data_IF_876196504751
#
_entry.id   IF_876196504751
#
_cell.length_a   1.000
_cell.length_b   1.000
_cell.length_c   1.000
_cell.angle_alpha   90.00
_cell.angle_beta   90.00
_cell.angle_gamma   90.00
#
_symmetry.space_group_name_H-M   'P 1'
#
loop_
_entity.id
_entity.type
_entity.pdbx_description
1 polymer ?
#
# COMPACT_ATOMS: atom_id res chain seq x y z
N UNK A 1 -17.24 1.83 15.02
CA UNK A 1 -18.86 1.15 15.64
C UNK A 1 -18.58 0.67 17.44
N UNK A 2 -17.92 0.07 17.81
CA UNK A 2 -17.63 -0.12 19.00
C UNK A 2 -17.04 1.08 19.62
N UNK A 3 -15.68 1.78 19.76
CA UNK A 3 -15.49 2.91 20.16
C UNK A 3 -16.55 3.88 20.04
N UNK A 4 -17.28 4.23 19.03
CA UNK A 4 -18.61 5.47 19.11
C UNK A 4 -19.45 5.04 20.18
N UNK A 5 -19.58 3.64 20.25
CA UNK A 5 -20.55 3.04 20.99
C UNK A 5 -20.73 3.20 22.22
N UNK A 6 -19.23 3.06 22.92
CA UNK A 6 -18.95 2.56 23.96
C UNK A 6 -18.56 4.36 24.76
N UNK A 7 -18.43 5.51 23.84
CA UNK A 7 -17.90 6.38 24.10
C UNK A 7 -19.40 7.60 24.07
N UNK A 8 -20.50 7.32 23.23
CA UNK A 8 -21.41 8.76 23.11
C UNK A 8 -22.44 7.99 23.29
N UNK A 9 -22.43 6.51 23.24
CA UNK A 9 -23.77 5.94 23.32
C UNK A 9 -24.09 5.52 22.03
N UNK A 10 -23.83 5.98 20.56
CA UNK A 10 -24.61 5.70 19.04
C UNK A 10 -23.15 5.39 18.48
N UNK A 11 -23.47 4.56 17.52
CA UNK A 11 -22.51 4.29 16.21
C UNK A 11 -23.36 5.23 15.21
N UNK A 12 -23.87 5.88 15.04
CA UNK A 12 -24.21 6.41 13.36
C UNK A 12 -22.86 7.58 13.12
N UNK A 13 -22.35 8.33 13.95
CA UNK A 13 -20.66 8.97 13.84
C UNK A 13 -19.94 7.60 12.94
N UNK A 14 -19.58 6.67 13.41
CA UNK A 14 -18.63 5.76 12.72
C UNK A 14 -18.78 5.56 11.48
N UNK A 15 -20.25 5.45 10.85
CA UNK A 15 -20.52 5.94 9.47
C UNK A 15 -20.52 6.40 9.02
N UNK A 16 -20.72 7.73 9.12
CA UNK A 16 -20.37 8.89 8.57
C UNK A 16 -18.58 8.88 8.20
N UNK A 17 -17.76 8.98 9.55
CA UNK A 17 -16.47 8.67 9.49
C UNK A 17 -16.14 8.11 8.49
N UNK A 18 -16.43 6.56 8.53
CA UNK A 18 -16.10 5.40 7.54
C UNK A 18 -16.31 6.29 5.77
N UNK A 19 -17.70 6.76 5.53
CA UNK A 19 -17.71 6.96 4.61
C UNK A 19 -16.69 8.48 4.05
N UNK A 20 -16.76 9.28 4.93
CA UNK A 20 -15.49 10.49 4.95
C UNK A 20 -13.99 9.44 4.77
N UNK A 21 -13.87 9.53 5.43
CA UNK A 21 -12.32 7.93 4.81
C UNK A 21 -11.58 7.53 3.65
N UNK A 22 -13.03 7.35 3.06
CA UNK A 22 -13.08 6.46 1.42
C UNK A 22 -12.48 7.59 0.78
N UNK A 23 -12.48 9.22 0.60
CA UNK A 23 -12.56 10.35 -0.37
C UNK A 23 -10.78 9.92 -0.41
N UNK A 24 -9.75 10.57 0.86
CA UNK A 24 -8.79 10.21 1.04
C UNK A 24 -8.06 8.90 0.58
N UNK A 25 -8.29 8.24 0.76
CA UNK A 25 -8.19 6.89 1.02
C UNK A 25 -8.14 6.27 -0.87
N UNK A 26 -9.25 6.79 -1.54
CA UNK A 26 -9.35 6.62 -2.95
C UNK A 26 -8.18 7.04 -4.10
N UNK A 27 -8.17 8.11 -3.31
CA UNK A 27 -6.77 9.10 -4.02
C UNK A 27 -5.49 8.82 -3.72
N UNK A 28 -4.37 8.19 -5.14
CA UNK A 28 -3.14 8.17 -4.42
C UNK A 28 -2.49 9.27 -3.90
N UNK A 29 -1.29 9.00 -3.07
CA UNK A 29 -0.53 9.75 -2.34
C UNK A 29 0.19 10.71 -3.21
N UNK A 30 0.55 10.51 -4.63
CA UNK A 30 1.32 11.36 -5.61
C UNK A 30 0.14 12.65 -5.49
N UNK A 31 -0.86 11.69 -6.17
CA UNK A 31 -2.02 12.81 -6.78
C UNK A 31 -2.17 14.40 -5.36
N UNK A 32 -2.37 13.77 -3.70
CA UNK A 32 -2.09 14.56 -3.23
C UNK A 32 -0.71 15.67 -2.89
N UNK A 33 -0.04 14.91 -3.07
CA UNK A 33 1.33 15.50 -3.41
C UNK A 33 1.50 16.93 -4.31
N UNK A 34 1.11 16.19 -5.76
CA UNK A 34 1.31 17.18 -6.85
C UNK A 34 -0.58 18.37 -6.20
N UNK A 35 -1.68 18.21 -6.04
CA UNK A 35 -2.25 19.22 -5.41
C UNK A 35 -1.75 19.83 -4.50
N UNK A 36 -1.12 19.68 -3.32
CA UNK A 36 -0.76 20.65 -2.04
C UNK A 36 0.24 21.17 -2.77
N UNK A 37 1.37 20.64 -3.84
CA UNK A 37 2.42 21.69 -4.36
C UNK A 37 2.12 22.31 -4.75
N UNK A 38 0.60 22.72 -5.43
CA UNK A 38 -0.26 24.00 -6.03
C UNK A 38 -0.92 24.90 -5.62
N UNK A 39 -1.13 24.74 -3.79
CA UNK A 39 -1.64 25.46 -2.96
C UNK A 39 -0.88 25.99 -1.92
N UNK A 40 0.29 25.09 -1.12
CA UNK A 40 1.27 25.43 -0.23
C UNK A 40 2.78 25.65 -0.90
N UNK A 41 3.02 25.21 -2.48
CA UNK A 41 4.38 25.69 -3.30
C UNK A 41 5.39 24.29 -2.63
N UNK A 42 6.61 24.25 -3.14
CA UNK A 42 7.55 23.46 -3.19
C UNK A 42 8.35 23.58 -1.73
N UNK A 43 7.66 22.85 -0.73
CA UNK A 43 7.93 22.52 0.33
C UNK A 43 8.31 21.20 0.49
N UNK A 44 9.18 20.79 1.53
CA UNK A 44 9.08 19.11 1.92
C UNK A 44 8.34 18.18 2.72
N UNK A 45 7.62 19.63 3.58
CA UNK A 45 6.16 19.12 4.43
C UNK A 45 5.16 18.66 3.57
N UNK A 46 5.07 18.73 2.28
CA UNK A 46 4.03 18.44 1.32
C UNK A 46 4.27 16.87 0.79
N UNK A 47 5.52 16.58 1.17
CA UNK A 47 5.39 15.00 1.14
C UNK A 47 5.19 14.59 2.10
N UNK A 48 5.44 14.93 3.36
CA UNK A 48 4.87 14.03 4.67
C UNK A 48 3.29 14.25 4.69
N UNK A 49 2.51 15.36 4.10
CA UNK A 49 1.15 15.42 4.31
C UNK A 49 0.65 14.42 3.31
N UNK A 50 1.09 14.32 2.07
CA UNK A 50 0.56 13.72 0.85
C UNK A 50 0.81 12.31 1.05
N UNK A 51 1.18 11.50 2.01
CA UNK A 51 1.32 10.39 2.65
C UNK A 51 0.72 10.01 3.50
N UNK A 52 1.02 11.28 4.94
CA UNK A 52 -0.26 10.95 5.61
C UNK A 52 -2.15 10.92 5.84
N UNK A 53 -2.11 11.78 5.18
CA UNK A 53 -3.51 11.69 4.91
C UNK A 53 -4.65 10.58 4.06
N UNK A 54 -3.71 9.95 2.54
CA UNK A 54 -4.11 8.54 2.02
C UNK A 54 -3.85 7.46 3.41
N UNK A 55 -2.81 7.49 4.00
CA UNK A 55 -2.63 6.18 4.78
C UNK A 55 -3.39 6.38 6.50
N UNK A 56 -3.45 7.68 6.84
CA UNK A 56 -3.77 7.71 8.21
C UNK A 56 -5.38 7.20 8.12
N UNK A 57 -5.75 7.72 6.94
CA UNK A 57 -7.48 7.09 6.65
C UNK A 57 -7.71 5.37 6.21
N UNK A 58 -6.30 4.84 5.99
CA UNK A 58 -6.58 3.72 5.46
C UNK A 58 -6.08 2.87 6.96
N UNK A 59 -5.09 3.38 7.68
CA UNK A 59 -4.78 3.06 8.81
C UNK A 59 -5.99 3.29 9.73
N UNK A 60 -6.71 4.17 9.84
CA UNK A 60 -7.75 4.02 10.51
C UNK A 60 -9.56 3.36 10.32
N UNK A 61 -9.18 2.73 8.88
CA UNK A 61 -10.51 2.25 8.50
C UNK A 61 -10.24 0.47 9.19
N UNK A 62 -8.41 0.02 8.97
CA UNK A 62 -8.07 -1.07 9.75
C UNK A 62 -8.49 -0.96 10.71
N UNK A 63 -7.82 -0.34 11.57
CA UNK A 63 -7.74 -0.44 12.79
C UNK A 63 -9.56 -0.39 13.88
N UNK A 64 -9.70 0.48 13.10
CA UNK A 64 -11.82 0.81 13.34
C UNK A 64 -12.14 -1.19 12.93
N UNK A 65 -11.93 -2.11 11.80
CA UNK A 65 -12.33 -3.08 11.58
C UNK A 65 -11.62 -3.97 12.14
N UNK A 66 -10.47 -4.30 12.87
CA UNK A 66 -10.14 -4.73 14.07
C UNK A 66 -10.57 -4.62 15.03
N UNK A 67 -11.02 -3.36 15.89
CA UNK A 67 -11.94 -3.25 16.94
C UNK A 67 -12.68 -3.99 16.61
N UNK A 68 -13.94 -4.36 15.47
CA UNK A 68 -14.95 -4.65 15.45
C UNK A 68 -15.01 -5.90 15.62
N UNK A 69 -14.05 -6.70 15.09
CA UNK A 69 -13.66 -7.83 15.00
C UNK A 69 -13.42 -8.28 16.68
N UNK A 70 -13.00 -7.50 17.52
CA UNK A 70 -12.45 -7.73 18.77
C UNK A 70 -13.62 -8.50 19.60
N UNK A 71 -13.53 -9.47 20.91
CA UNK A 71 -15.06 -9.99 21.90
C UNK A 71 -15.08 -8.75 22.74
N UNK A 72 -16.38 -8.17 22.48
CA UNK A 72 -16.61 -7.23 23.52
C UNK A 72 -17.14 -7.25 25.00
N UNK A 73 -16.88 -8.69 25.44
CA UNK A 73 -16.98 -9.22 26.65
C UNK A 73 -16.18 -8.27 27.67
N UNK A 74 -14.90 -8.67 27.57
CA UNK A 74 -14.38 -7.76 28.70
C UNK A 74 -14.55 -6.02 29.06
N UNK A 75 -14.93 -5.79 28.01
CA UNK A 75 -15.15 -4.15 27.74
C UNK A 75 -16.55 -4.27 28.17
N UNK A 76 -17.47 -4.80 28.16
CA UNK A 76 -18.67 -4.54 28.62
C UNK A 76 -18.65 -4.94 30.19
N UNK A 77 -17.74 -6.07 30.77
CA UNK A 77 -17.74 -6.69 32.00
C UNK A 77 -16.98 -5.10 32.80
N UNK A 78 -16.08 -4.38 32.33
CA UNK A 78 -15.34 -3.40 33.11
C UNK A 78 -16.37 -1.95 33.06
N UNK A 79 -17.19 -1.55 31.62
CA UNK A 79 -18.30 -1.04 31.70
C UNK A 79 -18.99 -1.42 32.93
N UNK A 80 -19.87 -2.50 33.16
CA UNK A 80 -20.54 -2.77 34.23
C UNK A 80 -20.21 -2.74 35.26
N UNK A 81 -18.58 -2.82 35.62
CA UNK A 81 -18.20 -2.73 36.79
C UNK A 81 -17.89 -1.44 37.38
N UNK A 82 -18.34 -0.21 36.55
CA UNK A 82 -18.36 1.53 36.77
C UNK A 82 -16.91 2.12 36.38
N UNK A 83 -16.20 1.30 35.63
CA UNK A 83 -14.99 2.16 34.58
C UNK A 83 -15.26 2.63 33.68
N UNK A 84 -14.78 3.75 34.27
CA UNK A 84 -14.83 5.02 33.02
C UNK A 84 -14.62 4.48 31.54
N UNK A 85 -15.44 4.74 30.19
CA UNK A 85 -15.35 4.43 28.90
C UNK A 85 -14.18 4.18 28.62
N UNK A 86 -13.82 5.30 28.55
CA UNK A 86 -12.38 5.61 28.00
C UNK A 86 -11.13 4.69 28.86
N UNK A 87 -11.24 4.30 29.96
CA UNK A 87 -10.02 4.13 30.48
C UNK A 87 -10.34 2.12 30.20
N UNK A 88 -11.81 2.07 29.90
CA UNK A 88 -12.55 0.39 29.62
C UNK A 88 -11.90 -0.37 28.65
N UNK A 89 -12.17 0.85 28.04
CA UNK A 89 -11.26 0.55 26.21
C UNK A 89 -10.34 0.27 25.96
N UNK A 90 -9.19 1.09 26.45
CA UNK A 90 -7.93 1.34 26.53
C UNK A 90 -7.22 -0.01 27.18
N UNK A 91 -7.98 -0.27 27.89
CA UNK A 91 -7.45 -1.67 29.28
C UNK A 91 -8.30 -2.78 28.00
N UNK A 92 -9.57 -3.00 28.16
CA UNK A 92 -10.01 -4.40 27.33
C UNK A 92 -9.40 -4.27 25.34
N UNK A 93 -9.59 -3.31 25.25
CA UNK A 93 -9.24 -3.68 23.65
C UNK A 93 -7.70 -2.97 23.05
N UNK A 94 -7.08 -2.65 24.05
CA UNK A 94 -5.83 -1.99 23.89
C UNK A 94 -4.99 -3.23 23.11
N UNK A 95 -4.70 -3.87 24.34
CA UNK A 95 -3.48 -5.32 24.18
C UNK A 95 -4.08 -6.20 23.74
N UNK A 96 -5.44 -6.85 22.84
CA UNK A 96 -5.86 -7.46 21.76
C UNK A 96 -5.37 -6.73 20.21
N UNK A 97 -5.55 -5.52 20.24
CA UNK A 97 -5.75 -4.74 19.23
C UNK A 97 -3.89 -4.75 18.88
N UNK A 98 -3.17 -4.43 20.18
CA UNK A 98 -1.45 -4.34 19.44
C UNK A 98 -1.09 -5.03 18.75
N UNK A 99 -1.01 -6.50 18.55
CA UNK A 99 -0.23 -7.03 17.43
C UNK A 99 -1.02 -6.84 16.44
N UNK A 100 -2.14 -6.62 16.26
CA UNK A 100 -2.94 -6.22 14.64
C UNK A 100 -2.14 -4.51 14.17
N UNK A 101 -2.07 -3.92 15.03
CA UNK A 101 -1.54 -2.42 14.89
C UNK A 101 0.15 -2.50 14.72
N UNK A 102 0.84 -3.61 15.08
CA UNK A 102 2.64 -3.22 14.66
C UNK A 102 2.45 -3.78 13.51
N UNK A 103 1.24 -4.98 13.04
CA UNK A 103 1.92 -5.52 11.98
C UNK A 103 1.10 -5.10 10.87
N UNK A 104 0.35 -4.24 11.02
CA UNK A 104 -0.18 -3.36 9.97
C UNK A 104 0.83 -2.05 9.73
N UNK A 105 0.55 -1.56 10.91
CA UNK A 105 1.33 -0.61 10.96
C UNK A 105 2.75 -0.23 10.57
N UNK A 106 3.24 -1.24 10.64
CA UNK A 106 4.41 -2.36 9.99
C UNK A 106 5.05 -2.03 8.25
N UNK A 107 3.96 -2.93 8.18
CA UNK A 107 3.38 -2.70 6.43
C UNK A 107 3.20 -2.12 6.09
N UNK A 108 2.52 -0.28 6.64
CA UNK A 108 2.41 0.74 5.83
C UNK A 108 3.66 1.68 6.04
N UNK A 109 4.99 1.39 7.03
CA UNK A 109 5.78 2.31 7.08
C UNK A 109 6.82 1.61 5.92
N UNK A 110 6.62 0.55 5.92
CA UNK A 110 7.26 -0.19 4.32
C UNK A 110 6.70 0.36 2.93
N UNK A 111 5.83 0.51 2.91
CA UNK A 111 4.85 1.14 1.59
C UNK A 111 5.11 2.49 1.66
N UNK A 112 5.15 3.44 2.92
CA UNK A 112 5.31 4.92 2.52
C UNK A 112 6.40 4.95 2.36
N UNK A 113 7.81 4.47 2.54
CA UNK A 113 9.05 4.54 3.12
C UNK A 113 9.74 4.89 0.62
N UNK A 114 8.51 3.60 0.28
CA UNK A 114 8.40 3.59 -1.43
C UNK A 114 7.27 4.61 -1.70
N UNK A 115 6.61 5.24 -1.45
CA UNK A 115 5.83 6.57 -1.98
C UNK A 115 6.29 7.61 -1.29
N UNK A 116 7.71 7.75 -0.41
CA UNK A 116 8.45 8.81 -0.43
C UNK A 116 9.20 9.02 -1.44
N UNK A 117 10.08 7.56 -1.40
CA UNK A 117 10.85 7.64 -2.83
C UNK A 117 10.36 8.24 -4.51
N UNK A 118 8.97 8.02 -4.48
CA UNK A 118 8.06 8.09 -5.40
C UNK A 118 8.07 10.01 -5.59
N UNK A 119 7.99 10.55 -4.54
CA UNK A 119 7.10 11.64 -4.07
C UNK A 119 8.65 12.88 -4.51
N UNK A 120 9.35 11.82 -4.39
CA UNK A 120 11.29 12.39 -4.48
C UNK A 120 11.23 12.34 -6.29
N UNK A 121 10.78 11.61 -6.98
CA UNK A 121 11.09 11.54 -8.47
C UNK A 121 10.33 12.54 -8.50
N UNK A 122 9.12 13.20 -7.88
CA UNK A 122 8.49 14.47 -8.31
C UNK A 122 8.88 16.06 -7.93
N UNK A 123 9.94 15.79 -7.75
CA UNK A 123 10.74 17.22 -7.34
C UNK A 123 10.45 17.69 -5.79
N UNK A 124 10.34 16.64 -5.06
CA UNK A 124 9.69 17.11 -3.73
C UNK A 124 10.86 16.73 -2.40
N UNK A 125 11.92 16.56 -3.59
CA UNK A 125 13.14 15.89 -3.16
C UNK A 125 13.67 14.76 -2.23
N UNK A 126 14.53 14.42 -2.02
CA UNK A 126 15.30 13.21 -1.38
C UNK A 126 15.96 12.31 -2.19
N UNK A 127 16.13 10.73 -2.07
CA UNK A 127 16.60 9.99 -2.65
C UNK A 127 15.60 9.95 -4.16
N UNK A 128 14.30 9.83 -3.88
CA UNK A 128 14.05 9.93 -5.65
C UNK A 128 14.39 10.86 -6.42
N UNK A 129 14.70 12.15 -6.17
CA UNK A 129 14.95 13.22 -6.92
C UNK A 129 16.57 13.01 -6.85
N UNK A 130 17.45 12.46 -6.50
CA UNK A 130 18.42 12.29 -7.15
C UNK A 130 18.59 11.21 -7.82
N UNK A 131 17.51 10.11 -7.85
CA UNK A 131 18.00 8.53 -8.25
C UNK A 131 17.24 9.46 -10.52
N UNK A 132 16.29 10.17 -10.33
CA UNK A 132 15.69 11.00 -11.51
C UNK A 132 16.64 12.34 -12.29
N UNK A 133 17.29 12.73 -11.64
CA UNK A 133 18.50 13.64 -11.96
C UNK A 133 19.73 12.66 -12.23
N UNK A 134 20.05 11.78 -11.58
CA UNK A 134 21.18 10.51 -12.31
C UNK A 134 20.64 10.41 -13.52
N UNK A 135 19.47 9.68 -13.80
CA UNK A 135 18.89 9.48 -14.73
C UNK A 135 18.91 10.26 -16.22
N UNK A 136 18.24 11.12 -16.05
CA UNK A 136 18.62 12.44 -16.90
C UNK A 136 19.80 12.97 -17.24
N UNK A 137 20.44 13.00 -16.56
CA UNK A 137 22.31 13.10 -16.48
C UNK A 137 23.26 12.04 -17.24
N UNK A 138 22.19 11.10 -17.74
CA UNK A 138 22.78 9.63 -17.79
C UNK A 138 24.14 8.98 -17.52
N UNK A 139 24.15 8.96 -15.70
CA UNK A 139 25.11 9.19 -15.25
C UNK A 139 24.65 7.56 -14.32
N UNK A 140 25.03 6.76 -15.06
CA UNK A 140 24.78 5.16 -14.58
C UNK A 140 25.06 3.94 -13.47
N UNK A 141 26.83 5.11 -12.93
CA UNK A 141 27.29 4.53 -11.92
C UNK A 141 26.54 5.35 -10.73
N UNK A 142 26.13 6.46 -10.48
CA UNK A 142 25.66 7.55 -9.60
C UNK A 142 23.85 6.67 -9.42
N UNK A 143 23.34 6.24 -10.51
CA UNK A 143 22.20 5.79 -10.47
C UNK A 143 22.32 4.60 -9.97
N UNK A 144 23.21 3.47 -10.33
CA UNK A 144 23.27 2.24 -9.48
C UNK A 144 23.32 2.43 -8.31
N UNK A 145 24.74 3.15 -7.45
CA UNK A 145 25.02 3.40 -6.26
C UNK A 145 23.14 3.85 -5.59
N UNK A 146 22.44 4.76 -6.43
CA UNK A 146 21.36 5.42 -5.55
C UNK A 146 20.40 4.27 -5.48
N UNK A 147 20.23 3.11 -6.78
CA UNK A 147 19.17 2.12 -6.06
C UNK A 147 20.08 1.11 -5.69
N UNK A 148 21.12 0.35 -5.06
CA UNK A 148 21.60 0.26 -4.34
C UNK A 148 21.35 0.29 -2.66
N UNK A 149 21.75 1.59 -2.53
CA UNK A 149 21.52 2.41 -1.28
C UNK A 149 20.28 2.05 -1.23
N UNK A 150 19.02 2.61 -2.19
CA UNK A 150 17.09 2.29 -1.84
C UNK A 150 17.04 1.06 -1.41
N UNK A 151 18.40 0.20 -2.09
CA UNK A 151 17.44 -1.81 -1.66
C UNK A 151 18.16 -1.60 -0.22
N UNK A 152 19.00 -1.29 0.10
CA UNK A 152 19.72 -1.49 1.04
C UNK A 152 18.78 -0.51 2.33
N UNK A 153 18.26 0.13 2.33
CA UNK A 153 17.49 0.81 2.94
C UNK A 153 15.89 0.18 3.46
N UNK A 154 15.37 0.09 2.25
CA UNK A 154 14.17 -1.19 2.54
C UNK A 154 14.56 -2.37 2.97
N UNK A 155 15.37 -3.36 2.38
CA UNK A 155 16.04 -4.38 3.16
C UNK A 155 16.07 -4.41 4.90
N UNK A 156 16.50 -2.90 5.34
CA UNK A 156 16.88 -2.99 7.08
C UNK A 156 15.86 -2.23 7.24
N UNK A 157 14.66 -1.51 6.81
CA UNK A 157 13.29 -1.31 7.23
C UNK A 157 12.56 -2.62 7.37
N UNK A 158 12.38 -3.68 6.55
CA UNK A 158 12.25 -4.50 6.42
C UNK A 158 12.50 -5.53 7.54
N UNK A 159 13.82 -5.98 7.89
CA UNK A 159 14.18 -6.28 8.73
C UNK A 159 13.84 -5.98 10.31
N UNK A 160 14.18 -4.87 10.48
CA UNK A 160 13.29 -4.45 11.28
C UNK A 160 11.96 -4.22 12.03
N UNK A 161 11.15 -4.15 11.11
CA UNK A 161 9.67 -4.09 10.89
C UNK A 161 9.70 -5.74 11.21
N UNK A 162 9.77 -6.86 10.19
CA UNK A 162 10.15 -7.72 10.82
C UNK A 162 10.36 -8.41 12.02
N UNK A 163 11.52 -7.51 12.66
CA UNK A 163 12.12 -7.97 14.29
C UNK A 163 10.79 -7.45 15.28
N UNK A 164 10.51 -6.56 14.85
CA UNK A 164 9.70 -6.00 15.73
C UNK A 164 7.86 -6.50 15.98
N UNK A 165 7.48 -7.40 14.32
CA UNK A 165 6.65 -8.03 14.03
C UNK A 165 6.48 -9.46 14.91
N UNK A 166 7.87 -9.94 14.84
CA UNK A 166 8.36 -11.12 15.60
C UNK A 166 8.10 -10.91 16.64
N UNK A 167 8.62 -10.20 17.62
CA UNK A 167 8.63 -9.58 18.97
C UNK A 167 7.46 -9.58 20.00
N UNK A 168 6.52 -8.78 19.00
CA UNK A 168 5.33 -7.85 19.39
C UNK A 168 3.95 -8.34 18.59
N UNK A 169 4.17 -8.42 17.44
CA UNK A 169 2.82 -9.29 16.48
C UNK A 169 2.95 -10.21 16.82
N UNK A 170 2.81 -10.96 17.50
CA UNK A 170 1.80 -13.03 17.51
C UNK A 170 1.57 -12.49 18.57
N UNK A 171 0.02 -13.09 18.58
CA UNK A 171 -1.14 -13.54 19.67
C UNK A 171 -0.70 -14.22 20.59
N UNK A 172 0.21 -15.33 20.35
CA UNK A 172 0.66 -16.21 21.58
C UNK A 172 2.01 -15.98 22.49
N UNK A 173 2.24 -14.85 22.06
CA UNK A 173 3.44 -14.21 22.92
C UNK A 173 2.95 -13.39 24.39
N UNK A 174 1.73 -13.17 24.21
CA UNK A 174 0.61 -12.47 24.98
C UNK A 174 0.08 -13.25 26.35
N UNK A 175 1.43 -13.51 26.64
CA UNK A 175 1.26 -14.42 27.91
C UNK A 175 0.55 -13.20 29.08
N UNK A 176 -1.06 -13.51 29.41
CA UNK A 176 -1.64 -12.64 30.52
C UNK A 176 -1.25 -12.93 31.88
N UNK A 177 -0.05 -13.08 31.92
CA UNK A 177 1.12 -13.04 33.63
C UNK A 177 1.33 -11.36 33.31
N UNK A 178 0.95 -10.78 34.53
CA UNK A 178 0.53 -9.28 34.66
C UNK A 178 1.78 -8.97 34.46
N UNK A 179 2.82 -9.55 35.41
CA UNK A 179 4.14 -9.03 35.34
C UNK A 179 4.77 -8.52 34.10
N UNK A 180 4.48 -9.42 33.06
CA UNK A 180 4.56 -8.87 31.54
C UNK A 180 4.30 -8.02 30.66
N UNK A 181 2.98 -7.47 31.10
CA UNK A 181 2.53 -6.52 30.46
C UNK A 181 2.85 -5.13 30.97
N UNK A 182 2.97 -5.00 31.82
CA UNK A 182 3.59 -3.56 32.68
C UNK A 182 4.59 -3.65 32.25
N UNK A 183 5.94 -4.36 31.87
CA UNK A 183 7.23 -4.29 31.47
C UNK A 183 7.00 -3.72 29.84
N UNK A 184 6.30 -4.71 28.95
CA UNK A 184 6.03 -4.04 27.91
C UNK A 184 5.41 -2.92 27.48
N UNK A 185 4.02 -2.72 28.23
CA UNK A 185 3.64 -1.49 27.79
C UNK A 185 4.59 -0.28 28.42
N UNK A 186 6.15 -0.28 29.10
CA UNK A 186 6.94 0.85 29.56
C UNK A 186 7.51 0.58 28.44
N UNK A 187 8.19 -0.16 27.87
CA UNK A 187 9.05 -0.54 26.46
C UNK A 187 8.54 0.28 25.27
N UNK A 188 7.12 0.03 25.27
CA UNK A 188 6.40 1.09 24.40
C UNK A 188 6.24 2.64 24.35
N UNK A 189 6.00 2.76 25.91
CA UNK A 189 5.86 4.15 25.83
C UNK A 189 7.24 4.50 25.61
N UNK A 190 7.73 4.27 26.52
CA UNK A 190 9.62 4.78 26.26
C UNK A 190 9.94 5.01 24.38
N UNK A 191 9.65 3.89 23.48
CA UNK A 191 10.19 4.00 22.30
C UNK A 191 9.22 4.74 21.62
N UNK A 192 7.79 5.26 22.27
CA UNK A 192 7.08 6.21 21.43
C UNK A 192 7.30 8.00 22.04
N UNK A 193 8.11 7.88 23.15
CA UNK A 193 8.99 9.05 23.74
C UNK A 193 10.39 8.96 23.05
N UNK A 194 10.78 8.10 23.15
CA UNK A 194 12.24 8.26 21.89
C UNK A 194 11.94 8.62 20.74
N UNK A 195 10.83 8.26 19.71
CA UNK A 195 10.44 8.71 18.47
C UNK A 195 10.15 9.86 18.53
N UNK A 196 9.25 10.19 19.40
CA UNK A 196 8.90 12.03 19.06
C UNK A 196 10.42 13.10 19.31
N UNK A 197 11.01 12.87 19.78
CA UNK A 197 12.37 13.93 19.53
C UNK A 197 12.87 13.14 18.21
N UNK A 198 13.04 12.47 18.11
CA UNK A 198 13.70 11.69 16.96
C UNK A 198 12.77 12.70 16.02
N UNK A 199 11.91 12.48 15.37
CA UNK A 199 10.84 12.61 14.35
C UNK A 199 11.32 14.47 14.24
N UNK A 200 10.96 14.86 15.54
CA UNK A 200 11.23 16.45 15.54
C UNK A 200 12.82 16.88 14.88
N UNK A 201 13.82 16.28 15.65
CA UNK A 201 14.97 16.52 15.15
C UNK A 201 15.53 15.85 14.01
N UNK A 202 14.82 15.10 13.19
CA UNK A 202 14.54 15.43 11.61
C UNK A 202 14.16 15.87 11.02
N UNK A 203 12.77 16.29 11.32
CA UNK A 203 12.03 16.88 10.88
C UNK A 203 12.51 18.62 11.01
N UNK A 204 13.43 18.96 11.88
CA UNK A 204 14.41 20.00 11.96
C UNK A 204 15.43 20.10 10.74
N UNK A 205 16.40 19.00 10.90
CA UNK A 205 17.31 18.90 10.40
C UNK A 205 16.93 18.35 8.77
N UNK A 206 15.73 18.54 8.22
CA UNK A 206 15.28 18.40 6.94
C UNK A 206 14.40 19.84 6.77
N UNK A 207 15.04 20.56 7.28
CA UNK A 207 13.91 22.26 7.43
C UNK A 207 12.53 22.25 7.04
N UNK A 208 11.96 21.05 7.55
CA UNK A 208 10.82 20.55 7.60
C UNK A 208 9.69 22.03 8.60
N UNK A 209 9.45 22.85 7.90
CA UNK A 209 8.70 24.20 8.44
C UNK A 209 7.14 24.13 8.79
N UNK A 210 6.69 23.46 9.54
CA UNK A 210 5.05 23.56 10.04
C UNK A 210 4.61 24.63 9.76
N UNK A 211 5.19 25.73 10.00
CA UNK A 211 4.38 27.16 9.77
C UNK A 211 4.03 27.42 7.91
N UNK A 212 4.51 26.49 7.63
CA UNK A 212 4.42 26.64 5.49
C UNK A 212 2.89 26.44 5.39
N UNK A 213 2.28 25.35 5.94
CA UNK A 213 1.28 24.53 6.06
C UNK A 213 0.13 26.10 6.23
N UNK A 214 0.52 27.25 6.87
CA UNK A 214 -0.70 28.53 7.18
C UNK A 214 -0.45 29.08 5.70
N UNK A 215 0.09 29.34 4.69
CA UNK A 215 0.73 29.86 3.87
C UNK A 215 0.43 29.13 2.29
N UNK A 216 -0.96 29.59 2.48
CA UNK A 216 -2.17 28.79 1.13
C UNK A 216 -1.82 30.03 0.04
N UNK A 217 -1.10 29.61 -0.87
CA UNK A 217 -1.96 29.98 -2.34
C UNK A 217 -3.19 30.25 -3.01
N UNK A 218 -3.69 31.31 -3.53
CA UNK A 218 -4.82 31.21 -4.52
C UNK A 218 -4.71 30.37 -5.47
N UNK A 219 -5.91 29.06 -5.58
CA UNK A 219 -5.74 28.49 -6.86
C UNK A 219 -5.73 29.42 -7.81
N UNK A 220 -4.80 29.23 -9.01
CA UNK A 220 -4.99 29.76 -10.34
C UNK A 220 -6.68 30.03 -10.64
N UNK A 221 -7.55 31.45 -11.45
CA UNK A 221 -8.24 31.09 -11.79
C UNK A 221 -8.50 30.13 -12.66
N UNK A 222 -9.63 29.75 -13.24
CA UNK A 222 -10.07 28.73 -14.37
C UNK A 222 -10.29 29.76 -15.38
N UNK A 223 -9.26 29.38 -16.34
CA UNK A 223 -9.37 29.70 -17.61
C UNK A 223 -11.00 29.95 -18.18
N UNK A 224 -11.22 30.95 -18.78
CA UNK A 224 -12.46 31.24 -19.67
C UNK A 224 -12.11 29.98 -20.76
N UNK A 225 -12.84 29.39 -20.84
CA UNK A 225 -12.83 28.12 -21.95
C UNK A 225 -11.94 27.06 -21.16
N UNK A 226 -11.72 27.03 -20.37
CA UNK A 226 -10.96 25.52 -19.86
C UNK A 226 -11.46 24.50 -19.57
N UNK A 227 -13.08 24.54 -19.34
CA UNK A 227 -13.45 23.24 -19.43
C UNK A 227 -14.15 22.62 -20.74
N UNK A 228 -14.17 23.39 -21.87
CA UNK A 228 -14.37 23.04 -23.06
C UNK A 228 -13.08 22.30 -23.47
N UNK A 229 -11.84 22.60 -23.29
CA UNK A 229 -10.45 21.64 -23.32
C UNK A 229 -10.64 20.67 -22.70
N UNK A 230 -10.39 20.82 -21.23
CA UNK A 230 -10.84 19.59 -20.46
C UNK A 230 -11.60 18.30 -21.20
N UNK A 231 -13.15 18.82 -21.63
CA UNK A 231 -14.22 17.68 -21.95
C UNK A 231 -13.53 17.60 -23.21
N UNK A 232 -12.85 18.59 -24.18
CA UNK A 232 -12.07 17.84 -25.45
C UNK A 232 -10.87 16.55 -25.44
N UNK A 233 -10.72 16.52 -24.06
CA UNK A 233 -9.37 15.18 -24.15
C UNK A 233 -9.80 14.02 -24.23
N UNK A 234 -9.42 12.88 -25.27
CA UNK A 234 -9.93 11.96 -25.82
C UNK A 234 -9.78 10.69 -24.10
N UNK A 235 -11.24 10.60 -23.60
CA UNK A 235 -11.52 9.97 -22.36
C UNK A 235 -12.09 8.73 -22.67
N UNK A 236 -12.40 8.44 -23.45
CA UNK A 236 -12.21 6.61 -23.87
C UNK A 236 -10.81 6.34 -23.70
N UNK A 237 -10.23 6.44 -24.41
CA UNK A 237 -8.50 6.12 -25.00
C UNK A 237 -8.14 6.47 -23.33
N UNK A 238 -8.09 7.25 -22.60
CA UNK A 238 -7.42 7.68 -21.07
C UNK A 238 -7.89 6.47 -20.37
N UNK A 239 -9.38 6.78 -20.30
CA UNK A 239 -10.04 5.64 -19.78
C UNK A 239 -9.84 4.31 -19.91
N UNK A 240 -9.19 3.75 -21.16
CA UNK A 240 -9.33 2.70 -21.89
C UNK A 240 -7.68 1.85 -21.45
N UNK A 241 -7.06 2.78 -21.64
CA UNK A 241 -5.67 2.51 -20.97
C UNK A 241 -5.03 2.31 -20.09
N UNK A 242 -5.56 3.27 -18.97
CA UNK A 242 -5.50 2.91 -17.75
C UNK A 242 -6.24 1.61 -17.42
N UNK A 243 -7.01 1.14 -17.80
CA UNK A 243 -8.14 -0.30 -17.28
C UNK A 243 -7.53 -1.56 -17.67
N UNK A 244 -7.06 -1.06 -19.08
CA UNK A 244 -6.12 -2.47 -20.14
C UNK A 244 -5.09 -2.45 -19.06
N UNK A 245 -4.09 -1.74 -18.71
CA UNK A 245 -3.21 -1.83 -17.73
C UNK A 245 -3.14 -2.40 -16.70
N UNK A 246 -4.30 -1.92 -15.49
CA UNK A 246 -4.87 -2.82 -14.68
C UNK A 246 -4.99 -3.81 -14.83
N UNK A 247 -5.81 -4.54 -15.66
CA UNK A 247 -6.10 -5.93 -16.22
C UNK A 247 -5.27 -6.67 -16.56
N UNK A 248 -3.65 -6.09 -17.54
CA UNK A 248 -2.70 -6.82 -18.00
C UNK A 248 -1.35 -7.21 -16.68
N UNK A 249 -1.06 -5.82 -15.98
CA UNK A 249 -0.48 -6.13 -14.81
C UNK A 249 -1.13 -7.11 -13.44
N UNK A 250 -2.29 -7.03 -13.42
CA UNK A 250 -3.05 -7.76 -12.39
C UNK A 250 -3.67 -9.24 -12.90
N UNK A 251 -3.26 -9.52 -13.76
CA UNK A 251 -3.40 -11.05 -14.46
C UNK A 251 -2.15 -11.52 -15.02
N UNK A 252 -1.19 -10.66 -14.89
CA UNK A 252 0.34 -11.16 -14.90
C UNK A 252 0.48 -11.21 -13.56
N UNK A 253 0.26 -10.23 -12.52
CA UNK A 253 0.54 -10.85 -10.99
C UNK A 253 -0.25 -12.30 -10.57
N UNK A 254 -1.25 -12.30 -10.65
CA UNK A 254 -2.32 -13.40 -10.26
C UNK A 254 -2.35 -14.70 -10.98
N UNK A 255 -1.97 -14.55 -12.56
CA UNK A 255 -2.03 -15.75 -12.88
C UNK A 255 -0.61 -16.68 -13.21
N UNK A 256 1.09 -15.51 -13.13
CA UNK A 256 2.01 -15.99 -13.38
C UNK A 256 2.41 -16.82 -12.13
N UNK A 257 2.42 -16.14 -10.95
CA UNK A 257 2.45 -16.58 -9.70
C UNK A 257 2.78 -17.88 -9.24
N UNK A 258 1.50 -18.69 -9.46
CA UNK A 258 1.23 -19.78 -8.85
C UNK A 258 1.55 -20.55 -10.09
N UNK A 259 1.83 -20.60 -11.49
CA UNK A 259 2.08 -20.85 -12.96
C UNK A 259 3.95 -21.49 -12.28
N UNK A 260 4.71 -20.15 -12.03
CA UNK A 260 5.95 -20.06 -11.29
C UNK A 260 6.43 -21.32 -10.32
N UNK A 261 5.51 -21.26 -9.39
CA UNK A 261 5.54 -22.07 -7.91
C UNK A 261 5.25 -23.46 -8.51
N UNK A 262 4.35 -23.89 -9.51
CA UNK A 262 3.94 -25.50 -9.93
C UNK A 262 5.44 -25.21 -11.14
N UNK A 263 6.11 -24.60 -11.49
CA UNK A 263 6.96 -24.64 -12.78
C UNK A 263 8.24 -25.81 -11.77
N UNK A 264 8.79 -24.58 -10.76
CA UNK A 264 10.05 -24.97 -9.86
C UNK A 264 9.66 -25.65 -8.86
N UNK A 265 8.59 -25.93 -8.76
CA UNK A 265 7.60 -27.99 -7.81
C UNK A 265 9.12 -28.54 -7.59
N UNK A 266 9.39 -29.42 -8.69
CA UNK A 266 10.53 -30.24 -8.42
C UNK A 266 11.50 -30.44 -7.59
N UNK A 267 12.00 -28.82 -7.67
CA UNK A 267 13.23 -28.38 -7.32
C UNK A 267 13.64 -27.71 -6.16
N UNK A 268 14.36 -28.28 -5.05
CA UNK A 268 14.33 -26.91 -4.10
C UNK A 268 14.58 -25.86 -4.34
N UNK A 269 16.14 -25.66 -4.64
CA UNK A 269 16.96 -24.67 -4.78
C UNK A 269 16.04 -23.43 -5.96
N UNK A 270 15.47 -23.97 -6.85
CA UNK A 270 14.49 -23.39 -7.72
C UNK A 270 13.26 -22.35 -7.06
N UNK A 271 12.82 -22.98 -5.90
CA UNK A 271 12.14 -22.60 -4.77
C UNK A 271 12.58 -21.28 -4.07
N UNK A 272 13.78 -21.50 -3.73
CA UNK A 272 14.41 -20.69 -3.12
C UNK A 272 14.82 -19.25 -4.15
N UNK A 273 15.79 -19.54 -5.14
CA UNK A 273 15.76 -18.64 -6.59
C UNK A 273 14.34 -18.06 -6.69
N UNK A 274 13.40 -18.59 -6.87
CA UNK A 274 11.89 -17.64 -7.00
C UNK A 274 11.71 -16.61 -5.81
N UNK A 275 11.44 -17.19 -4.90
CA UNK A 275 11.83 -16.11 -3.63
C UNK A 275 12.23 -15.06 -3.29
N UNK A 276 13.75 -15.52 -3.78
CA UNK A 276 14.56 -13.91 -3.62
C UNK A 276 14.07 -13.49 -4.76
N UNK A 277 14.01 -13.58 -6.72
CA UNK A 277 13.28 -13.09 -7.16
C UNK A 277 11.85 -12.10 -6.65
N UNK A 278 11.35 -12.74 -6.29
CA UNK A 278 10.19 -12.04 -5.42
C UNK A 278 10.05 -11.03 -3.95
N UNK A 279 10.99 -11.54 -3.62
CA UNK A 279 11.44 -10.41 -2.55
C UNK A 279 12.13 -9.21 -3.05
N UNK A 280 12.70 -9.46 -4.56
CA UNK A 280 13.37 -8.37 -4.81
C UNK A 280 12.26 -7.55 -6.12
N UNK A 281 11.90 -8.34 -6.50
CA UNK A 281 10.19 -7.33 -7.09
C UNK A 281 9.01 -6.72 -6.27
N UNK A 282 9.27 -7.90 -5.08
CA UNK A 282 8.02 -6.85 -3.95
C UNK A 282 8.76 -5.26 -3.71
N UNK A 283 10.13 -5.21 -3.38
CA UNK A 283 11.11 -4.36 -2.42
C UNK A 283 11.23 -2.90 -3.73
N UNK A 284 11.32 -3.19 -5.10
CA UNK A 284 11.36 -2.38 -6.19
C UNK A 284 10.91 -1.72 -6.58
N UNK A 285 10.04 -0.40 -6.60
CA UNK A 285 9.19 0.53 -6.63
C UNK A 285 9.20 0.51 -8.45
N UNK A 286 7.73 0.18 -8.28
CA UNK A 286 7.22 -0.07 -9.64
C UNK A 286 7.61 1.25 -10.70
N UNK A 287 8.02 2.51 -10.50
CA UNK A 287 7.97 3.51 -11.35
C UNK A 287 9.53 3.46 -11.93
N UNK A 288 10.76 2.82 -10.96
CA UNK A 288 11.76 2.76 -10.97
C UNK A 288 11.90 1.33 -12.13
N UNK A 289 11.01 0.59 -12.12
CA UNK A 289 11.25 -0.61 -12.89
C UNK A 289 10.52 -0.02 -14.18
N UNK A 290 9.48 0.74 -14.47
CA UNK A 290 9.10 1.38 -15.66
C UNK A 290 10.45 2.26 -16.31
N UNK A 291 11.14 2.81 -15.57
CA UNK A 291 12.01 3.55 -16.04
C UNK A 291 13.07 2.83 -17.03
N UNK A 292 13.55 1.76 -16.26
CA UNK A 292 14.86 0.48 -16.58
C UNK A 292 14.23 -0.09 -17.58
N UNK A 293 13.08 0.04 -18.23
CA UNK A 293 12.26 -0.91 -18.76
C UNK A 293 11.93 -0.09 -20.38
N UNK A 294 11.72 1.55 -19.95
CA UNK A 294 12.24 2.13 -20.85
C UNK A 294 13.37 2.21 -22.31
N UNK A 295 14.45 1.80 -21.16
CA UNK A 295 15.50 1.35 -22.05
C UNK A 295 15.85 0.37 -23.32
N UNK A 296 14.87 -0.80 -22.71
CA UNK A 296 14.56 -1.36 -23.51
C UNK A 296 13.31 -1.73 -24.73
N UNK A 297 12.10 -1.21 -23.81
CA UNK A 297 10.67 -1.28 -24.31
C UNK A 297 10.68 0.08 -25.00
N UNK A 298 9.08 0.49 -25.59
CA UNK A 298 8.94 2.08 -25.84
C UNK A 298 7.66 2.11 -25.18
N UNK A 299 7.89 3.33 -24.26
CA UNK A 299 6.55 3.72 -23.93
C UNK A 299 5.28 3.07 -24.30
N UNK A 300 4.76 3.00 -23.14
CA UNK A 300 3.19 2.58 -23.47
C UNK A 300 2.54 1.57 -22.00
N UNK A 301 1.45 1.14 -22.60
CA UNK A 301 0.99 0.13 -21.68
C UNK A 301 1.57 -1.10 -21.46
N UNK A 302 2.25 -1.93 -22.40
CA UNK A 302 2.73 -3.22 -22.25
C UNK A 302 3.77 -2.62 -21.17
N UNK A 303 4.99 -1.43 -21.17
CA UNK A 303 5.99 -1.23 -20.43
C UNK A 303 5.97 -0.97 -18.90
N UNK A 304 4.29 -0.04 -18.72
CA UNK A 304 3.69 -0.20 -17.37
C UNK A 304 3.18 -1.19 -16.82
N UNK A 305 2.30 -2.12 -17.69
CA UNK A 305 2.10 -3.43 -17.27
C UNK A 305 2.77 -4.58 -16.59
N UNK A 306 4.43 -4.64 -17.22
CA UNK A 306 5.23 -5.76 -17.07
C UNK A 306 5.51 -4.71 -15.67
N UNK A 307 6.12 -3.63 -15.51
CA UNK A 307 6.36 -2.73 -14.20
C UNK A 307 5.32 -2.86 -13.38
N UNK A 308 4.24 -3.08 -13.27
CA UNK A 308 3.28 -3.04 -12.37
C UNK A 308 3.00 -4.08 -11.50
N UNK A 309 3.05 -5.55 -13.01
CA UNK A 309 2.89 -6.64 -13.21
C UNK A 309 4.06 -7.65 -12.09
N UNK A 310 5.52 -7.33 -12.57
CA UNK A 310 6.38 -7.64 -11.41
C UNK A 310 6.61 -7.55 -10.08
N UNK A 311 6.41 -6.06 -10.02
CA UNK A 311 6.38 -6.09 -8.50
C UNK A 311 4.83 -6.77 -7.63
N UNK A 312 3.83 -6.85 -8.49
CA UNK A 312 3.03 -7.32 -7.51
C UNK A 312 2.70 -8.94 -7.71
N UNK A 313 3.66 -9.14 -8.55
CA UNK A 313 4.01 -10.94 -8.68
C UNK A 313 4.83 -11.12 -7.95
N UNK A 314 5.45 -10.43 -7.17
CA UNK A 314 6.41 -10.64 -6.20
C UNK A 314 5.18 -10.77 -5.10
N UNK A 315 4.44 -9.93 -4.38
CA UNK A 315 3.54 -9.94 -3.45
C UNK A 315 2.95 -11.26 -3.36
N UNK A 316 1.95 -11.45 -4.42
CA UNK A 316 1.13 -12.64 -4.79
C UNK A 316 2.00 -13.80 -4.35
N UNK A 317 3.43 -13.57 -4.92
CA UNK A 317 3.94 -15.16 -4.98
C UNK A 317 4.16 -15.42 -3.42
N UNK A 318 4.26 -14.30 -2.84
CA UNK A 318 5.34 -14.44 -1.33
C UNK A 318 3.82 -15.19 -0.69
N UNK A 319 2.94 -14.04 -1.11
CA UNK A 319 1.43 -14.54 -0.51
C UNK A 319 0.83 -15.88 -0.47
N UNK A 320 0.64 -16.18 -1.67
CA UNK A 320 0.63 -17.62 -1.63
C UNK A 320 1.58 -19.07 -1.64
N UNK A 321 2.99 -18.42 -1.15
CA UNK A 321 3.54 -19.71 -0.38
C UNK A 321 3.51 -19.36 1.11
N UNK A 322 3.31 -18.56 1.21
CA UNK A 322 3.20 -18.44 3.01
C UNK A 322 1.88 -18.94 3.13
N UNK A 323 0.78 -18.67 2.04
CA UNK A 323 -0.35 -19.35 2.53
C UNK A 323 -0.61 -21.39 2.66
N UNK A 324 0.67 -21.10 1.23
CA UNK A 324 0.60 -22.77 1.00
C UNK A 324 1.31 -23.24 2.60
N UNK A 325 2.41 -23.24 2.90
CA UNK A 325 2.86 -23.73 3.97
C UNK A 325 2.02 -23.87 4.87
N UNK A 326 1.24 -22.79 5.51
CA UNK A 326 0.48 -22.98 6.25
C UNK A 326 -0.96 -24.38 6.26
N UNK A 327 -1.23 -24.31 5.25
CA UNK A 327 -2.25 -25.07 4.75
C UNK A 327 -1.89 -26.04 3.98
N UNK A 328 -2.57 -28.00 4.10
CA UNK A 328 -2.74 -29.12 3.19
C UNK A 328 -1.27 -29.30 2.85
N UNK A 329 -0.61 -29.47 4.12
CA UNK A 329 0.69 -30.31 4.35
C UNK A 329 0.56 -31.79 4.27
N UNK A 330 -0.73 -32.26 5.03
CA UNK A 330 -0.92 -33.57 4.93
C UNK A 330 -1.37 -33.63 3.79
N UNK A 331 -2.33 -33.58 3.18
CA UNK A 331 -3.03 -33.63 1.73
C UNK A 331 -1.72 -34.05 0.81
N UNK A 332 -0.76 -32.98 0.72
CA UNK A 332 0.22 -33.26 0.02
C UNK A 332 1.32 -34.14 0.08
N UNK A 333 1.34 -34.68 1.67
CA UNK A 333 1.78 -35.48 1.52
C UNK A 333 1.67 -36.75 1.33
N UNK A 334 -0.21 -36.86 1.73
CA UNK A 334 -0.62 -38.32 1.24
C UNK A 334 -0.27 -38.54 -0.09
N UNK A 335 -0.83 -37.09 -0.83
CA UNK A 335 -1.11 -37.52 -2.45
C UNK A 335 1.27 -38.34 -3.29
N UNK A 336 1.86 -37.41 -2.25
CA UNK A 336 3.02 -37.86 -2.46
C UNK A 336 3.37 -39.19 -2.20
N UNK A 337 3.05 -39.93 -0.96
CA UNK A 337 3.03 -41.48 -0.64
C UNK A 337 2.04 -41.96 -1.57
N UNK A 338 1.50 -41.61 -2.58
CA UNK A 338 0.28 -42.42 -3.30
C UNK A 338 1.37 -42.64 -4.90
N UNK A 339 2.48 -41.98 -5.17
CA UNK A 339 3.42 -41.94 -6.00
C UNK A 339 2.45 -40.87 -7.17
N UNK A 340 2.05 -39.70 -6.48
CA UNK A 340 1.88 -38.29 -7.35
C UNK A 340 3.42 -37.37 -7.57
N UNK A 341 3.36 -37.00 -8.75
CA UNK A 341 4.13 -36.14 -8.78
C UNK A 341 4.15 -34.90 -8.05
N UNK A 342 5.45 -34.14 -8.30
CA UNK A 342 5.21 -33.15 -7.43
C UNK A 342 4.58 -31.65 -7.42
N UNK A 343 4.10 -31.42 -8.75
CA UNK A 343 3.47 -30.78 -9.32
C UNK A 343 2.14 -30.59 -9.15
N UNK A 344 1.45 -31.99 -9.58
CA UNK A 344 0.09 -32.21 -9.24
C UNK A 344 -0.30 -32.29 -7.55
N UNK A 345 0.68 -33.05 -6.64
CA UNK A 345 1.04 -32.76 -5.31
C UNK A 345 0.57 -31.90 -4.62
N UNK A 346 1.30 -30.86 -5.48
CA UNK A 346 1.37 -29.22 -5.08
C UNK A 346 0.00 -28.79 -5.29
N UNK A 347 -0.62 -28.87 -6.26
CA UNK A 347 -1.64 -28.16 -7.13
C UNK A 347 -2.86 -29.07 -6.74
N UNK A 348 -3.42 -29.99 -5.85
CA UNK A 348 -4.05 -30.85 -5.76
C UNK A 348 -4.34 -31.07 -4.31
N UNK A 349 -3.04 -31.01 -3.67
CA UNK A 349 -2.88 -30.40 -2.04
C UNK A 349 -2.79 -29.67 -1.42
N UNK A 350 -2.65 -28.70 -1.84
CA UNK A 350 -2.09 -27.41 -1.21
C UNK A 350 -2.89 -25.75 -2.31
N UNK A 351 -2.92 -25.83 -3.43
CA UNK A 351 -3.64 -24.67 -4.19
C UNK A 351 -5.33 -24.97 -4.29
N UNK A 352 -5.29 -26.31 -4.34
CA UNK A 352 -6.93 -26.18 -4.23
C UNK A 352 -7.64 -26.22 -3.36
N UNK A 353 -6.96 -25.73 -2.11
CA UNK A 353 -7.30 -24.93 -0.77
C UNK A 353 -7.83 -23.59 -0.28
N UNK A 354 -6.47 -23.06 -1.38
CA UNK A 354 -6.58 -22.24 -0.98
C UNK A 354 -6.73 -20.82 -2.01
N UNK A 355 -7.30 -21.79 -3.15
CA UNK A 355 -7.44 -21.00 -4.56
C UNK A 355 -8.46 -19.86 -3.96
N UNK A 356 -9.23 -20.00 -3.57
CA UNK A 356 -10.62 -19.02 -3.15
C UNK A 356 -10.07 -17.83 -2.22
N UNK A 357 -8.94 -18.13 -1.21
CA UNK A 357 -8.79 -16.78 -0.70
C UNK A 357 -7.65 -16.16 -1.31
N UNK A 358 -6.46 -16.95 -2.11
CA UNK A 358 -5.61 -16.35 -3.27
C UNK A 358 -6.56 -15.45 -4.59
N UNK A 359 -7.57 -15.68 -4.83
CA UNK A 359 -8.41 -14.95 -5.98
C UNK A 359 -8.79 -13.79 -5.42
N UNK A 360 -9.14 -13.98 -3.94
CA UNK A 360 -10.30 -12.95 -3.41
C UNK A 360 -8.91 -11.36 -3.01
N UNK A 361 -7.94 -12.02 -2.63
CA UNK A 361 -6.44 -11.70 -2.92
C UNK A 361 -6.07 -10.87 -3.72
N UNK A 362 -6.46 -11.40 -5.46
CA UNK A 362 -5.67 -11.26 -5.96
C UNK A 362 -7.32 -10.02 -6.55
N UNK A 363 -8.17 -9.86 -6.25
CA UNK A 363 -8.89 -9.44 -6.76
C UNK A 363 -8.81 -7.80 -6.06
N UNK A 364 -8.66 -7.50 -4.45
CA UNK A 364 -7.65 -6.97 -3.83
C UNK A 364 -6.67 -6.01 -4.77
N UNK A 365 -5.97 -6.98 -4.94
CA UNK A 365 -4.72 -6.22 -5.44
C UNK A 365 -4.93 -5.74 -6.64
N UNK A 366 -5.89 -6.27 -7.65
CA UNK A 366 -5.90 -5.30 -8.77
C UNK A 366 -6.80 -4.14 -8.40
N UNK A 367 -7.30 -4.13 -7.47
CA UNK A 367 -7.93 -2.32 -7.15
C UNK A 367 -6.78 -1.48 -6.56
N UNK A 368 -5.85 -2.16 -6.08
CA UNK A 368 -4.41 -1.65 -5.72
C UNK A 368 -3.81 -1.21 -6.33
N UNK A 369 -3.42 -1.80 -7.74
CA UNK A 369 -2.82 -1.75 -9.46
C UNK A 369 -3.22 -0.65 -9.61
N UNK A 370 -4.62 -0.74 -10.36
CA UNK A 370 -5.74 0.34 -10.11
C UNK A 370 -5.01 1.82 -9.71
N UNK A 371 -4.82 1.37 -8.52
CA UNK A 371 -4.62 3.23 -8.00
C UNK A 371 -2.53 3.35 -8.31
N UNK A 372 -1.96 2.49 -8.63
CA UNK A 372 -0.80 2.95 -8.59
C UNK A 372 -0.75 2.69 -10.43
N UNK A 373 -1.57 2.97 -11.41
CA UNK A 373 -1.54 3.23 -12.79
C UNK A 373 -1.27 4.45 -13.07
N UNK A 374 -1.43 5.48 -11.65
CA UNK A 374 -0.96 6.85 -12.33
C UNK A 374 0.07 7.27 -12.42
N UNK A 375 0.57 6.76 -10.98
CA UNK A 375 1.98 6.83 -11.13
C UNK A 375 3.16 5.92 -12.31
N UNK A 376 2.76 5.29 -12.49
CA UNK A 376 3.53 4.20 -13.30
C UNK A 376 3.03 4.86 -14.78
N UNK A 377 1.97 4.86 -15.26
CA UNK A 377 1.31 5.22 -16.56
C UNK A 377 2.20 7.10 -17.04
N UNK A 378 2.16 7.60 -15.77
CA UNK A 378 3.07 9.00 -16.13
C UNK A 378 4.10 8.57 -16.14
N UNK A 379 5.27 7.45 -15.58
CA UNK A 379 6.22 7.56 -15.80
C UNK A 379 6.71 6.69 -17.51
N UNK A 380 5.49 5.69 -18.16
CA UNK A 380 5.48 4.92 -18.87
C UNK A 380 4.77 5.79 -20.23
N UNK A 381 4.44 6.64 -20.11
CA UNK A 381 3.70 7.70 -20.81
C UNK A 381 2.78 7.26 -21.38
N UNK A 382 1.24 6.33 -20.60
CA UNK A 382 0.22 5.87 -21.17
C UNK A 382 -1.23 6.07 -20.07
N UNK A 383 -2.23 6.06 -20.16
CA UNK A 383 -3.42 6.61 -19.68
C UNK A 383 -3.59 7.44 -18.93
N UNK A 384 -4.44 7.69 -17.77
CA UNK A 384 -4.80 8.77 -17.19
C UNK A 384 -3.44 9.56 -16.35
N UNK A 385 -2.33 9.04 -16.08
CA UNK A 385 -1.36 9.20 -15.44
C UNK A 385 -0.66 10.42 -16.30
N UNK A 386 -0.07 9.71 -17.72
CA UNK A 386 0.79 10.98 -18.74
C UNK A 386 -0.54 11.84 -18.68
N UNK A 387 -1.78 12.31 -18.99
CA UNK A 387 -1.96 13.02 -19.13
C UNK A 387 -2.45 14.34 -18.11
N UNK A 388 -2.66 13.76 -16.46
CA UNK A 388 -2.39 14.08 -15.72
C UNK A 388 -0.64 15.51 -15.26
N UNK A 389 0.27 14.18 -15.89
CA UNK A 389 1.47 14.82 -16.17
C UNK A 389 1.61 15.86 -16.69
N UNK A 390 1.05 15.92 -18.40
CA UNK A 390 1.04 16.81 -19.45
C UNK A 390 0.57 18.06 -19.15
N UNK A 391 -1.10 17.92 -17.98
CA UNK A 391 -1.60 19.05 -17.82
C UNK A 391 -1.58 19.86 -16.33
N UNK A 392 -0.44 18.92 -15.65
CA UNK A 392 0.42 19.67 -14.47
C UNK A 392 1.67 20.30 -15.16
N UNK A 393 2.10 20.01 -16.15
CA UNK A 393 3.70 20.52 -16.87
C UNK A 393 2.80 22.02 -17.77
N UNK A 394 1.69 21.56 -18.31
CA UNK A 394 1.05 22.56 -18.99
C UNK A 394 0.30 24.05 -17.89
N UNK A 395 0.51 23.68 -16.72
CA UNK A 395 -0.47 24.35 -15.79
C UNK A 395 -2.00 24.38 -15.81
N UNK A 396 -2.83 23.48 -16.84
CA UNK A 396 -3.88 23.56 -16.98
C UNK A 396 -4.45 23.08 -15.83
N UNK A 397 -4.89 23.58 -15.02
CA UNK A 397 -5.98 23.04 -13.90
C UNK A 397 -7.13 22.96 -13.62
N UNK A 398 -8.25 23.30 -15.14
CA UNK A 398 -9.14 22.78 -15.24
C UNK A 398 -9.33 21.34 -15.91
N UNK A 399 -8.50 20.69 -16.43
CA UNK A 399 -7.87 19.72 -17.10
C UNK A 399 -7.36 18.56 -15.34
N UNK A 400 -6.62 19.57 -15.32
CA UNK A 400 -6.44 18.91 -13.84
C UNK A 400 -7.23 18.21 -13.10
N UNK A 401 -8.17 19.33 -13.04
CA UNK A 401 -9.03 18.93 -11.65
C UNK A 401 -10.31 17.93 -12.10
N UNK A 402 -10.66 17.84 -13.73
CA UNK A 402 -11.24 16.58 -14.31
C UNK A 402 -10.80 15.51 -14.59
N UNK A 403 -9.23 15.46 -14.48
CA UNK A 403 -8.86 14.13 -14.01
C UNK A 403 -8.79 13.42 -13.04
N UNK A 404 -8.20 14.19 -12.37
CA UNK A 404 -8.70 14.02 -10.62
C UNK A 404 -10.33 12.93 -10.77
N UNK A 405 -10.72 13.96 -10.47
CA UNK A 405 -12.44 13.53 -10.58
C UNK A 405 -13.03 12.34 -11.14
N UNK A 406 -12.29 12.11 -12.38
CA UNK A 406 -12.12 10.72 -13.18
C UNK A 406 -11.62 9.94 -12.77
N UNK A 407 -9.95 9.93 -12.32
CA UNK A 407 -9.56 9.17 -11.51
C UNK A 407 -9.97 8.98 -10.48
N UNK A 408 -10.77 9.48 -9.63
CA UNK A 408 -11.33 9.15 -8.09
C UNK A 408 -12.42 8.06 -8.06
N UNK A 409 -13.07 8.84 -9.10
CA UNK A 409 -14.69 7.94 -9.72
C UNK A 409 -14.22 6.48 -10.32
N UNK A 410 -12.95 6.47 -11.08
CA UNK A 410 -12.75 4.83 -11.19
C UNK A 410 -12.34 3.94 -10.08
N UNK A 411 -11.49 4.87 -9.69
CA UNK A 411 -10.96 4.05 -8.01
C UNK A 411 -12.29 3.42 -7.35
N UNK A 412 -13.02 4.20 -6.99
CA UNK A 412 -14.19 4.19 -6.42
C UNK A 412 -14.83 2.83 -6.96
N UNK A 413 -15.38 2.90 -8.41
CA UNK A 413 -15.62 1.95 -9.17
C UNK A 413 -15.15 0.18 -8.80
N UNK A 414 -13.17 0.58 -9.04
CA UNK A 414 -12.63 -0.45 -8.89
C UNK A 414 -12.71 -1.10 -7.62
N UNK A 415 -12.77 -0.07 -6.46
CA UNK A 415 -13.22 -0.55 -5.45
C UNK A 415 -14.33 -1.38 -4.81
N UNK A 416 -15.52 -1.20 -5.32
CA UNK A 416 -16.97 -0.96 -5.39
C UNK A 416 -17.10 -2.65 -6.28
N UNK A 417 -16.18 -3.11 -7.63
CA UNK A 417 -15.91 -4.09 -8.03
C UNK A 417 -15.50 -5.56 -7.63
N UNK A 418 -14.11 -4.60 -6.95
CA UNK A 418 -13.31 -5.79 -6.12
C UNK A 418 -13.62 -6.20 -4.95
N UNK A 419 -14.74 -5.62 -3.85
CA UNK A 419 -15.05 -5.71 -3.17
C UNK A 419 -16.23 -6.80 -3.28
N UNK A 420 -17.31 -6.52 -4.31
CA UNK A 420 -18.23 -7.25 -4.69
C UNK A 420 -17.35 -8.95 -5.15
N UNK A 421 -16.51 -8.76 -5.79
CA UNK A 421 -15.70 -10.02 -6.20
C UNK A 421 -15.28 -10.77 -5.30
N UNK A 422 -14.61 -10.09 -4.23
CA UNK A 422 -14.29 -10.82 -2.71
C UNK A 422 -15.53 -11.37 -2.52
N UNK A 423 -16.34 -10.94 -1.88
CA UNK A 423 -17.67 -11.06 -1.15
C UNK A 423 -17.93 -12.30 -1.75
N UNK A 424 -18.04 -12.41 -3.23
CA UNK A 424 -18.55 -13.93 -3.97
C UNK A 424 -17.57 -15.04 -3.60
N UNK A 425 -16.28 -14.53 -3.60
CA UNK A 425 -15.56 -15.75 -3.47
C UNK A 425 -15.14 -16.31 -2.47
N UNK A 426 -15.73 -15.35 -1.59
CA UNK A 426 -15.67 -15.93 0.18
C UNK A 426 -16.95 -16.42 0.76
N UNK A 427 -18.16 -16.31 0.19
CA UNK A 427 -19.21 -16.57 0.57
C UNK A 427 -19.53 -18.71 -0.09
N UNK A 428 -18.93 -18.68 -1.47
CA UNK A 428 -18.65 -20.03 -1.93
C UNK A 428 -18.09 -20.76 -1.12
#
# INVERSE_FOLDING_TARGET
RLLWRTLIGHSWPAEGIRRLLAIPRSIHELIWGLLLLQVIGLQPVIAVIAIAIPYGALVARVVSDLLDSLNERNLQALVAAGTAPPAALLSAMGPPLLPGLISYGGYRLECALRSATLLGVFGLGGLGNELLLTLQSLQFHELWSGLWLLLAVMLSLEAVVGALRRRWGMPGRFSLRAAGVGRRGRELVLAGLLLLPLVFGVGRALAIEPAALLHWQALPPIAPGGWQEALALPWPSLVFNTVLLTLLAAALAVGVAPLLLLLVAPWPWGQRLLQLIWAIGRLWPPPLTALLLLFVLKPGVITAALALGFHNLGILGRLLLEGSEAAGAQRQEALRCSGTGPRLALLYGRFSGLARSYLAYGAYRADVILRETVVVGLVAGTGLGTQLNQSLSAFAFDQLLLLLVAYAALTLLGEDLSDRARQRLLQQ
#
